data_IF_466191293782
#
_entry.id   IF_466191293782
#
_cell.length_a   1.000
_cell.length_b   1.000
_cell.length_c   1.000
_cell.angle_alpha   90.00
_cell.angle_beta   90.00
_cell.angle_gamma   90.00
#
_symmetry.space_group_name_H-M   'P 1'
#
loop_
_entity.id
_entity.type
_entity.pdbx_description
1 polymer ?
#
# COMPACT_ATOMS: atom_id res chain seq x y z
N UNK A 1 -15.26 19.78 16.87
CA UNK A 1 -14.67 18.89 15.55
C UNK A 1 -13.73 19.27 14.85
N UNK A 2 -12.46 19.45 14.90
CA UNK A 2 -11.87 20.26 13.68
C UNK A 2 -12.07 19.03 12.98
N UNK A 3 -12.60 19.09 11.52
CA UNK A 3 -12.70 18.63 10.46
C UNK A 3 -11.78 18.59 9.79
N UNK A 4 -10.52 17.81 9.99
CA UNK A 4 -8.96 17.38 8.77
C UNK A 4 -9.55 16.71 8.38
N UNK A 5 -10.66 17.02 7.21
CA UNK A 5 -10.41 16.50 5.92
C UNK A 5 -8.64 16.94 5.37
N UNK A 6 -8.32 15.12 5.79
CA UNK A 6 -6.88 15.22 4.96
C UNK A 6 -7.05 15.19 3.66
N UNK A 7 -7.33 15.62 3.12
CA UNK A 7 -7.80 15.85 1.57
C UNK A 7 -6.66 15.67 0.56
N UNK A 8 -6.46 14.13 -0.04
CA UNK A 8 -5.85 13.30 -0.24
C UNK A 8 -5.83 13.94 -1.98
N UNK A 9 -6.66 14.90 -2.65
CA UNK A 9 -6.91 15.34 -3.89
C UNK A 9 -7.80 16.85 -3.97
N UNK A 10 -7.47 17.33 -4.46
CA UNK A 10 -8.48 18.55 -4.77
C UNK A 10 -9.96 17.78 -4.88
N UNK A 11 -11.14 18.24 -4.80
CA UNK A 11 -12.10 17.79 -4.76
C UNK A 11 -12.55 17.35 -6.41
N UNK A 12 -12.21 18.09 -7.17
CA UNK A 12 -12.21 18.04 -8.50
C UNK A 12 -11.80 17.43 -9.46
N UNK A 13 -10.27 16.56 -8.48
CA UNK A 13 -9.91 15.56 -8.98
C UNK A 13 -10.47 14.34 -8.81
N UNK A 14 -10.56 14.14 -7.60
CA UNK A 14 -11.92 13.01 -6.97
C UNK A 14 -11.78 13.09 -5.48
N UNK A 15 -13.39 12.86 -5.16
CA UNK A 15 -13.71 13.26 -4.20
C UNK A 15 -14.42 11.98 -3.43
N UNK A 16 -13.71 11.06 -2.01
CA UNK A 16 -13.83 10.06 -1.13
C UNK A 16 -15.10 10.58 -0.93
N UNK A 17 -15.63 11.71 -0.67
CA UNK A 17 -17.12 11.88 0.13
C UNK A 17 -18.18 11.52 -1.12
N UNK A 18 -18.08 11.17 -1.94
CA UNK A 18 -19.40 10.81 -3.24
C UNK A 18 -19.60 9.58 -3.01
N UNK A 19 -18.13 8.73 -2.45
CA UNK A 19 -18.83 6.94 -1.95
C UNK A 19 -18.68 6.89 -0.57
N UNK A 20 -19.01 7.79 0.07
CA UNK A 20 -18.93 7.96 2.06
C UNK A 20 -20.56 8.38 2.03
N UNK A 21 -21.62 7.36 1.78
CA UNK A 21 -23.14 7.73 1.90
C UNK A 21 -23.55 6.66 2.67
N UNK A 22 -24.53 7.25 4.17
CA UNK A 22 -25.36 6.41 4.72
C UNK A 22 -26.17 5.20 3.78
N UNK A 23 -26.86 5.60 2.53
CA UNK A 23 -27.31 4.90 1.83
C UNK A 23 -26.72 4.37 0.93
N UNK A 24 -25.67 4.17 0.81
CA UNK A 24 -24.70 2.91 -0.09
C UNK A 24 -23.41 2.95 0.73
N UNK A 25 -23.13 1.87 1.82
CA UNK A 25 -21.92 1.50 2.77
C UNK A 25 -21.05 0.52 1.59
N UNK A 26 -21.71 0.35 0.85
CA UNK A 26 -20.21 -0.42 -0.11
C UNK A 26 -19.36 0.71 -0.84
N UNK A 27 -19.80 1.83 -0.97
CA UNK A 27 -19.40 3.05 -2.05
C UNK A 27 -17.80 2.91 -1.86
N UNK A 28 -17.23 2.94 -0.61
CA UNK A 28 -15.78 2.57 -0.24
C UNK A 28 -15.58 1.32 -0.11
N UNK A 29 -16.65 0.15 -1.01
CA UNK A 29 -16.07 -1.21 -0.88
C UNK A 29 -16.14 -1.66 -2.19
N UNK A 30 -15.62 -1.32 -3.15
CA UNK A 30 -15.80 -1.62 -4.76
C UNK A 30 -15.15 0.03 -5.33
N UNK A 31 -16.79 0.63 -5.30
CA UNK A 31 -16.52 1.83 -6.53
C UNK A 31 -15.32 2.69 -6.11
N UNK A 32 -15.40 3.51 -4.90
CA UNK A 32 -14.22 4.13 -4.41
C UNK A 32 -13.01 3.34 -5.02
N UNK A 33 -12.71 2.57 -5.23
CA UNK A 33 -11.14 1.65 -5.36
C UNK A 33 -11.25 1.41 -7.11
N UNK A 34 -12.24 1.13 -7.44
CA UNK A 34 -12.64 1.18 -9.14
C UNK A 34 -11.82 2.40 -9.66
N UNK A 35 -12.63 3.71 -9.41
CA UNK A 35 -13.08 4.68 -9.49
C UNK A 35 -11.53 5.61 -9.56
N UNK A 36 -10.73 5.07 -8.35
CA UNK A 36 -9.35 5.71 -7.93
C UNK A 36 -8.42 4.88 -8.98
N UNK A 37 -9.00 3.47 -9.40
CA UNK A 37 -7.46 2.87 -10.59
C UNK A 37 -8.21 3.27 -11.44
N UNK A 38 -9.44 3.48 -12.32
CA UNK A 38 -10.22 4.24 -13.78
C UNK A 38 -8.98 5.78 -13.70
N UNK A 39 -8.98 6.37 -12.56
CA UNK A 39 -8.33 8.17 -12.47
C UNK A 39 -7.08 8.03 -12.70
N UNK A 40 -6.52 6.95 -12.13
CA UNK A 40 -4.82 6.74 -12.22
C UNK A 40 -4.66 6.49 -13.71
N UNK A 41 -5.44 5.44 -14.05
CA UNK A 41 -5.53 5.13 -15.80
C UNK A 41 -5.49 5.70 -16.90
N UNK A 42 -6.39 6.77 -16.60
CA UNK A 42 -7.37 7.62 -17.29
C UNK A 42 -6.82 9.00 -17.79
N UNK A 43 -5.60 9.26 -16.30
CA UNK A 43 -5.68 10.61 -15.98
C UNK A 43 -4.04 10.56 -16.05
N UNK A 44 -2.95 9.94 -16.80
CA UNK A 44 -1.21 9.68 -16.46
C UNK A 44 -0.34 10.79 -16.24
N UNK A 45 -0.80 12.14 -16.30
CA UNK A 45 -0.50 13.20 -16.18
C UNK A 45 -0.40 13.34 -14.58
N UNK A 46 -1.37 12.63 -13.60
CA UNK A 46 -1.26 12.38 -11.85
C UNK A 46 -0.31 11.85 -11.53
N UNK A 47 0.28 11.03 -12.53
CA UNK A 47 1.51 10.55 -11.49
C UNK A 47 2.80 11.18 -11.39
N UNK A 48 2.72 12.37 -12.15
CA UNK A 48 3.71 13.44 -11.92
C UNK A 48 3.63 14.58 -10.68
N UNK A 49 2.26 14.47 -10.85
CA UNK A 49 1.66 15.46 -9.60
C UNK A 49 0.96 14.70 -8.15
N UNK A 50 1.04 13.16 -7.63
CA UNK A 50 0.31 12.82 -7.01
C UNK A 50 1.02 11.67 -6.68
N UNK A 51 2.11 11.78 -5.81
CA UNK A 51 2.97 10.41 -5.24
C UNK A 51 1.65 9.17 -4.49
N UNK A 52 0.68 9.62 -4.43
CA UNK A 52 -0.20 8.44 -3.97
C UNK A 52 -0.93 7.53 -4.98
N UNK A 53 -0.91 8.33 -6.15
CA UNK A 53 -1.39 7.47 -7.34
C UNK A 53 0.05 6.95 -7.90
N UNK A 54 0.91 6.89 -7.30
CA UNK A 54 2.24 5.75 -7.80
C UNK A 54 2.48 4.88 -6.99
N UNK A 55 1.81 4.97 -5.75
CA UNK A 55 1.58 4.12 -4.84
C UNK A 55 0.31 3.32 -4.70
N UNK A 56 -0.85 3.59 -4.95
CA UNK A 56 -2.20 3.02 -5.10
C UNK A 56 -2.10 1.53 -6.07
N UNK A 57 -1.85 0.99 -5.69
CA UNK A 57 -2.09 -1.07 -5.87
C UNK A 57 -3.40 -1.62 -5.80
N UNK A 58 -4.11 -1.36 -6.89
CA UNK A 58 -5.26 -2.18 -6.93
C UNK A 58 -5.57 -3.76 -7.77
N UNK A 59 -6.24 -4.15 -7.65
CA UNK A 59 -6.41 -5.84 -7.61
C UNK A 59 -6.59 -6.22 -9.55
N UNK A 60 -6.41 -4.93 -10.78
CA UNK A 60 -6.32 -5.59 -11.95
C UNK A 60 -5.70 -5.23 -11.97
N UNK A 61 -4.63 -6.33 -12.06
CA UNK A 61 -2.92 -6.77 -12.20
C UNK A 61 -2.17 -6.16 -13.17
N UNK A 62 -3.12 -6.93 -14.45
CA UNK A 62 -2.08 -6.47 -15.69
C UNK A 62 -2.43 -4.92 -16.73
N UNK A 63 -3.50 -4.50 -15.85
CA UNK A 63 -3.76 -2.72 -15.75
C UNK A 63 -2.73 -1.93 -15.33
N UNK A 64 -2.62 -2.39 -13.96
CA UNK A 64 -1.51 -1.51 -12.87
C UNK A 64 -0.22 -1.83 -13.76
N UNK A 65 0.07 -3.24 -13.63
CA UNK A 65 1.34 -3.37 -14.49
C UNK A 65 1.92 -2.05 -16.19
N UNK A 66 0.19 -2.04 -16.80
CA UNK A 66 1.00 -1.58 -18.00
C UNK A 66 0.77 -0.03 -18.00
N UNK A 67 -0.14 0.24 -16.63
CA UNK A 67 -0.58 1.67 -16.20
C UNK A 67 0.50 2.83 -15.20
N UNK A 68 0.66 2.05 -14.62
CA UNK A 68 1.40 2.78 -13.11
C UNK A 68 2.97 2.59 -13.61
N UNK A 69 3.94 3.77 -13.42
CA UNK A 69 4.94 3.54 -13.98
C UNK A 69 6.04 3.48 -12.65
N UNK A 70 5.82 3.45 -11.55
CA UNK A 70 6.36 3.91 -10.32
C UNK A 70 6.39 2.49 -9.34
N UNK A 71 5.40 2.02 -9.32
CA UNK A 71 4.92 0.69 -7.76
C UNK A 71 5.78 -0.78 -8.61
N UNK A 72 5.44 -0.91 -9.67
CA UNK A 72 6.22 -2.33 -10.77
C UNK A 72 7.43 -2.08 -10.86
N UNK A 73 8.02 -0.75 -10.97
CA UNK A 73 9.21 -0.70 -11.21
C UNK A 73 9.96 -0.79 -10.05
N UNK A 74 9.90 0.05 -8.89
CA UNK A 74 10.60 -0.59 -7.78
C UNK A 74 10.28 -1.60 -7.38
N UNK A 75 9.02 -2.62 -8.10
CA UNK A 75 9.20 -3.93 -7.16
C UNK A 75 9.91 -5.28 -7.90
N UNK A 76 10.03 -4.26 -9.20
CA UNK A 76 10.53 -5.32 -10.37
C UNK A 76 9.67 -6.15 -11.01
N UNK A 77 8.54 -5.95 -11.04
CA UNK A 77 7.07 -6.79 -11.32
C UNK A 77 6.74 -5.83 -12.83
N UNK A 78 7.20 -4.96 -12.83
CA UNK A 78 7.11 -4.46 -14.73
C UNK A 78 7.41 -5.39 -15.40
N UNK A 79 6.52 -5.33 -16.20
CA UNK A 79 6.93 -5.76 -18.15
C UNK A 79 8.27 -4.74 -18.89
N UNK A 80 9.30 -5.72 -18.70
CA UNK A 80 10.48 -5.18 -19.41
C UNK A 80 11.02 -6.25 -20.59
N UNK A 81 11.54 -5.69 -21.80
CA UNK A 81 12.17 -6.81 -22.71
C UNK A 81 13.30 -7.45 -22.67
N UNK A 82 13.19 -8.45 -22.84
CA UNK A 82 14.71 -9.10 -22.98
C UNK A 82 15.94 -8.59 -22.95
N UNK A 83 15.93 -7.91 -24.21
CA UNK A 83 17.27 -7.02 -24.89
C UNK A 83 16.80 -5.83 -24.41
N UNK A 84 15.83 -4.76 -23.37
CA UNK A 84 16.67 -3.70 -22.55
C UNK A 84 17.62 -4.12 -21.27
N UNK A 85 18.95 -3.94 -21.81
CA UNK A 85 20.04 -4.21 -21.04
C UNK A 85 20.02 -3.33 -20.26
N UNK A 86 19.16 -1.85 -20.04
CA UNK A 86 19.82 -0.78 -19.15
C UNK A 86 18.26 -1.34 -18.07
N UNK A 87 17.26 -1.60 -18.69
CA UNK A 87 16.09 -2.18 -17.43
C UNK A 87 16.20 -3.15 -16.76
N UNK A 88 16.73 -4.25 -17.49
CA UNK A 88 17.43 -4.85 -16.46
C UNK A 88 18.75 -4.94 -15.33
N UNK A 89 19.53 -3.97 -15.85
CA UNK A 89 20.52 -3.41 -14.71
C UNK A 89 19.46 -2.48 -14.19
N UNK A 90 18.78 -2.08 -14.04
CA UNK A 90 18.29 -0.79 -12.81
C UNK A 90 17.39 -1.99 -12.22
N UNK A 91 16.86 -2.92 -12.91
CA UNK A 91 16.21 -3.93 -11.71
C UNK A 91 17.79 -4.84 -10.85
N UNK A 92 18.11 -5.33 -11.12
CA UNK A 92 19.23 -5.69 -10.48
C UNK A 92 19.70 -4.59 -9.49
N UNK A 93 20.49 -3.53 -9.72
CA UNK A 93 20.80 -2.59 -9.07
C UNK A 93 19.92 -2.18 -7.72
N UNK A 94 18.21 -2.11 -7.95
CA UNK A 94 17.66 -1.87 -7.10
C UNK A 94 17.24 -2.87 -5.97
N UNK A 95 17.12 -4.07 -6.49
CA UNK A 95 17.32 -5.26 -5.87
C UNK A 95 18.80 -5.50 -4.79
N UNK A 96 20.18 -5.39 -5.65
CA UNK A 96 21.34 -5.15 -5.11
C UNK A 96 21.69 -4.39 -3.82
N UNK A 97 20.84 -2.62 -3.92
CA UNK A 97 20.39 -1.79 -3.06
C UNK A 97 19.87 -1.97 -2.24
N UNK A 98 18.89 -3.02 -2.33
CA UNK A 98 18.18 -2.90 -1.08
C UNK A 98 18.68 -4.28 -0.16
N UNK A 99 19.60 -5.08 -0.79
CA UNK A 99 20.42 -6.18 -0.01
C UNK A 99 21.22 -5.46 1.08
N UNK A 100 21.66 -3.98 1.08
CA UNK A 100 22.45 -3.18 1.93
C UNK A 100 22.09 -3.43 3.25
N UNK A 101 20.65 -3.03 3.12
CA UNK A 101 20.03 -3.19 4.60
C UNK A 101 20.77 -4.38 5.44
N UNK A 102 21.09 -3.91 6.76
CA UNK A 102 21.36 -5.37 7.82
C UNK A 102 19.87 -5.92 8.20
N UNK A 103 18.93 -4.78 8.52
CA UNK A 103 17.73 -5.59 8.93
C UNK A 103 16.98 -4.66 8.04
N UNK A 104 15.32 -4.98 7.77
CA UNK A 104 14.34 -4.17 7.49
C UNK A 104 12.94 -4.77 8.34
N UNK A 105 12.74 -3.61 9.33
CA UNK A 105 11.05 -3.68 10.22
C UNK A 105 9.84 -2.83 10.09
N UNK A 106 8.92 -3.69 9.51
CA UNK A 106 7.64 -3.48 8.65
C UNK A 106 6.63 -3.50 9.96
N UNK A 107 6.10 -2.48 10.51
CA UNK A 107 4.85 -2.50 11.26
C UNK A 107 3.42 -2.19 10.78
N UNK A 108 2.53 -2.94 11.17
CA UNK A 108 1.21 -2.63 10.52
C UNK A 108 0.05 -3.22 11.74
N UNK A 109 -1.06 -2.45 11.54
CA UNK A 109 -2.15 -2.51 12.73
C UNK A 109 -3.30 -3.04 11.81
N UNK A 110 -3.93 -3.87 12.03
CA UNK A 110 -5.62 -3.83 11.62
C UNK A 110 -6.28 -2.98 12.20
N UNK A 111 -6.20 -1.98 12.98
CA UNK A 111 -7.01 -0.97 13.28
C UNK A 111 -6.37 0.66 12.19
N UNK A 112 -5.58 0.28 11.59
CA UNK A 112 -4.80 1.53 11.38
C UNK A 112 -5.61 2.15 10.00
N UNK A 113 -6.72 1.55 9.62
CA UNK A 113 -8.18 2.21 8.88
C UNK A 113 -8.01 3.59 8.02
N UNK A 114 -6.39 3.48 7.54
CA UNK A 114 -5.89 4.50 5.86
C UNK A 114 -5.54 3.34 4.79
N UNK A 115 -4.69 2.45 5.40
CA UNK A 115 -4.16 1.73 4.27
C UNK A 115 -5.06 0.54 4.09
N UNK A 116 -5.54 0.28 2.63
CA UNK A 116 -6.61 -0.51 2.00
C UNK A 116 -5.94 -1.94 1.17
N UNK A 117 -5.80 -3.25 1.51
CA UNK A 117 -5.62 -3.98 2.62
C UNK A 117 -4.76 -3.00 3.62
N UNK A 118 -4.72 -2.99 5.16
CA UNK A 118 -3.77 -2.83 5.93
C UNK A 118 -2.29 -3.85 5.84
N UNK A 119 -2.37 -4.92 5.37
CA UNK A 119 -1.40 -5.96 5.02
C UNK A 119 -0.43 -5.35 4.55
N UNK A 120 -0.87 -4.41 3.49
CA UNK A 120 0.14 -3.50 2.72
C UNK A 120 1.68 -3.30 3.46
N UNK A 121 1.19 -2.95 4.30
CA UNK A 121 2.52 -2.52 5.78
C UNK A 121 3.56 -3.56 5.36
N UNK A 122 2.55 -5.06 5.09
CA UNK A 122 3.69 -6.22 5.03
C UNK A 122 4.14 -6.79 3.64
N UNK A 123 3.68 -5.60 2.72
CA UNK A 123 3.83 -6.39 1.10
C UNK A 123 2.55 -7.39 0.52
N UNK A 124 1.69 -7.28 1.54
CA UNK A 124 0.58 -7.77 1.47
C UNK A 124 -0.49 -7.49 0.37
N UNK A 125 -1.71 -8.06 -0.30
CA UNK A 125 -2.40 -7.36 -1.32
C UNK A 125 -3.91 -7.73 -1.37
N UNK A 126 -4.77 -7.30 -1.93
CA UNK A 126 -5.82 -8.15 -2.52
C UNK A 126 -5.92 -9.13 -3.38
N UNK A 127 -6.41 -9.96 -3.48
CA UNK A 127 -6.15 -11.14 -4.93
C UNK A 127 -6.62 -10.32 -6.24
N UNK A 128 -6.31 -10.90 -7.67
CA UNK A 128 -6.67 -10.04 -8.79
C UNK A 128 -7.37 -10.86 -9.28
N UNK A 129 -8.19 -9.11 -10.25
CA UNK A 129 -9.23 -9.32 -10.92
C UNK A 129 -8.50 -9.16 -12.16
N UNK A 130 -9.56 -9.58 -13.34
CA UNK A 130 -9.16 -9.52 -14.48
C UNK A 130 -9.30 -7.96 -15.36
N UNK A 131 -9.96 -7.51 -14.21
CA UNK A 131 -10.44 -5.99 -15.22
C UNK A 131 -10.82 -4.82 -14.05
N UNK A 132 -10.99 -3.32 -14.43
CA UNK A 132 -11.05 -2.88 -13.83
C UNK A 132 -12.90 -2.60 -13.11
N UNK A 133 -13.57 -3.22 -14.13
CA UNK A 133 -14.88 -3.34 -13.40
C UNK A 133 -15.00 -4.06 -12.82
N UNK A 134 -14.14 -5.59 -12.31
CA UNK A 134 -14.37 -6.65 -11.48
C UNK A 134 -13.59 -5.80 -10.40
N UNK A 135 -13.06 -4.85 -10.30
CA UNK A 135 -12.61 -4.32 -8.54
C UNK A 135 -13.95 -4.23 -8.19
N UNK A 136 -14.93 -3.36 -8.42
CA UNK A 136 -15.97 -3.30 -7.94
C UNK A 136 -17.34 -4.79 -7.97
N UNK A 137 -17.28 -5.15 -8.72
CA UNK A 137 -18.28 -5.98 -8.88
C UNK A 137 -18.01 -7.68 -8.18
N UNK A 138 -16.40 -7.95 -7.70
CA UNK A 138 -15.74 -8.88 -7.44
C UNK A 138 -15.21 -8.28 -5.96
N UNK A 139 -16.01 -6.80 -5.13
CA UNK A 139 -15.05 -6.32 -4.11
C UNK A 139 -14.67 -7.56 -2.99
N UNK A 140 -16.24 -7.69 -2.49
CA UNK A 140 -16.26 -9.05 -1.44
C UNK A 140 -15.85 -10.36 -1.65
N UNK A 141 -15.40 -11.04 -2.69
CA UNK A 141 -14.67 -11.78 -2.75
C UNK A 141 -13.25 -11.87 -2.80
N UNK A 142 -12.37 -10.65 -2.88
CA UNK A 142 -11.05 -10.32 -2.96
C UNK A 142 -10.97 -11.08 -1.55
N UNK A 143 -9.55 -11.56 -1.66
CA UNK A 143 -8.71 -11.96 -0.32
C UNK A 143 -7.82 -12.16 0.10
N UNK A 144 -7.14 -11.30 1.19
CA UNK A 144 -5.88 -11.36 1.42
C UNK A 144 -4.85 -12.31 0.93
N UNK A 145 -3.75 -11.99 -0.04
CA UNK A 145 -2.45 -12.34 -0.13
C UNK A 145 -1.67 -11.98 0.62
N UNK A 146 -0.76 -12.81 1.59
CA UNK A 146 0.00 -12.19 2.35
C UNK A 146 1.32 -12.05 1.93
N UNK A 147 2.28 -11.26 2.33
CA UNK A 147 3.67 -10.75 1.98
C UNK A 147 4.34 -11.85 1.53
N UNK A 148 4.62 -13.11 2.06
CA UNK A 148 5.38 -13.91 1.90
C UNK A 148 4.71 -14.90 0.39
N UNK A 149 3.34 -14.39 0.40
CA UNK A 149 2.97 -15.29 -0.67
C UNK A 149 2.66 -14.53 -2.28
N UNK A 150 3.62 -13.25 -1.89
CA UNK A 150 3.01 -12.56 -3.55
C UNK A 150 4.46 -12.94 -4.13
N UNK A 151 4.21 -12.46 -5.27
CA UNK A 151 5.50 -13.01 -6.68
C UNK A 151 6.68 -12.27 -6.32
N UNK A 152 6.21 -11.15 -5.95
CA UNK A 152 7.98 -9.90 -5.38
C UNK A 152 8.39 -11.11 -4.61
N UNK A 153 7.90 -11.73 -3.30
CA UNK A 153 8.36 -12.47 -2.11
C UNK A 153 9.00 -13.71 -3.19
N UNK A 154 8.18 -14.54 -3.67
CA UNK A 154 8.11 -15.95 -4.24
C UNK A 154 9.46 -16.11 -5.42
N UNK A 155 9.54 -15.34 -5.93
CA UNK A 155 10.28 -14.87 -7.51
C UNK A 155 11.62 -13.74 -6.46
N UNK A 156 11.69 -13.36 -5.24
CA UNK A 156 13.35 -12.65 -4.79
C UNK A 156 12.98 -11.47 -6.04
N UNK A 157 12.06 -10.82 -6.40
CA UNK A 157 12.38 -9.71 -7.52
C UNK A 157 13.06 -8.54 -7.17
N UNK A 158 13.19 -7.89 -6.02
CA UNK A 158 14.04 -7.07 -5.48
C UNK A 158 14.64 -7.43 -4.53
N UNK A 159 14.63 -8.64 -3.89
CA UNK A 159 15.77 -9.21 -2.45
C UNK A 159 14.63 -9.41 -1.43
N UNK A 160 13.33 -9.17 -1.25
CA UNK A 160 12.74 -9.28 0.50
C UNK A 160 13.02 -11.13 0.30
N UNK A 161 12.57 -11.87 -0.33
CA UNK A 161 13.01 -13.04 0.03
C UNK A 161 14.26 -13.32 0.64
N UNK A 162 15.65 -13.22 -0.18
CA UNK A 162 17.02 -13.18 0.61
C UNK A 162 17.56 -12.72 1.60
N UNK A 163 16.50 -11.18 1.94
CA UNK A 163 16.33 -10.68 2.76
C UNK A 163 15.95 -11.47 4.50
N UNK A 164 14.68 -12.06 4.15
CA UNK A 164 13.94 -12.60 5.01
C UNK A 164 15.23 -14.29 5.32
N UNK A 165 14.99 -14.70 4.33
CA UNK A 165 16.13 -16.39 4.63
C UNK A 165 17.13 -15.95 5.49
N UNK A 166 18.14 -14.74 5.68
CA UNK A 166 19.42 -14.68 5.88
C UNK A 166 19.15 -13.64 7.69
N UNK A 167 17.67 -13.85 8.46
CA UNK A 167 16.88 -13.64 9.13
C UNK A 167 17.08 -11.67 9.60
N UNK A 168 17.16 -11.08 7.97
CA UNK A 168 17.07 -9.61 7.97
C UNK A 168 15.58 -9.07 8.27
N UNK A 169 14.84 -9.92 7.79
CA UNK A 169 12.77 -8.83 7.37
C UNK A 169 12.22 -9.17 8.44
N UNK A 170 11.73 -8.66 8.84
CA UNK A 170 10.36 -8.53 10.25
C UNK A 170 9.54 -7.87 10.01
N UNK A 171 7.93 -8.26 10.44
CA UNK A 171 6.62 -8.01 10.02
C UNK A 171 6.40 -7.91 11.64
N UNK A 172 5.95 -6.74 11.92
CA UNK A 172 5.60 -6.42 13.46
C UNK A 172 3.69 -6.05 13.24
N UNK A 173 3.06 -7.42 13.63
CA UNK A 173 1.96 -7.02 13.34
C UNK A 173 1.49 -6.21 15.13
N UNK A 174 0.80 -4.82 15.49
CA UNK A 174 0.56 -4.27 16.20
C UNK A 174 -0.93 -4.13 16.02
N UNK A 175 -1.71 -4.41 17.30
CA UNK A 175 -3.04 -4.21 17.63
C UNK A 175 -3.25 -2.71 17.77
N UNK A 176 -4.15 -2.37 17.78
CA UNK A 176 -5.03 -0.56 18.26
C UNK A 176 -4.32 0.62 17.77
N UNK A 177 -3.58 0.28 16.85
CA UNK A 177 -2.49 1.50 16.38
C UNK A 177 -3.25 1.93 15.02
N UNK A 178 -3.99 3.45 15.64
CA UNK A 178 -4.33 3.90 14.16
C UNK A 178 -3.22 4.71 13.39
N UNK A 179 -3.61 4.62 11.89
CA UNK A 179 -2.54 4.99 10.87
C UNK A 179 -1.78 6.21 11.47
N UNK A 180 -1.90 7.64 11.71
CA UNK A 180 -1.50 8.81 12.38
C UNK A 180 -0.61 8.44 13.40
N UNK A 181 -0.83 7.43 13.96
CA UNK A 181 -0.18 7.49 15.76
C UNK A 181 1.06 7.00 15.75
N UNK A 182 1.47 6.07 14.22
CA UNK A 182 3.09 5.90 14.10
C UNK A 182 3.79 6.74 13.36
N UNK A 183 3.30 8.27 13.55
CA UNK A 183 4.31 9.45 13.06
C UNK A 183 3.79 10.21 14.28
N UNK A 184 2.74 10.54 14.30
CA UNK A 184 2.37 11.63 15.43
C UNK A 184 0.94 11.48 16.65
N UNK A 185 0.93 11.75 17.32
CA UNK A 185 -0.28 12.04 18.41
C UNK A 185 -1.52 12.35 17.84
N UNK A 186 -2.23 11.30 17.81
CA UNK A 186 -3.51 11.63 17.13
C UNK A 186 -5.02 10.75 18.04
N UNK A 187 -6.16 11.73 17.91
CA UNK A 187 -7.40 11.34 18.96
C UNK A 187 -7.75 10.07 17.90
N UNK A 188 -8.45 9.14 18.96
CA UNK A 188 -8.68 7.88 18.71
C UNK A 188 -10.07 7.71 17.86
N UNK A 189 -10.04 7.50 16.53
CA UNK A 189 -11.83 7.35 16.06
C UNK A 189 -13.16 6.92 16.61
N UNK A 190 -12.96 5.93 17.52
CA UNK A 190 -13.75 5.25 18.27
C UNK A 190 -14.22 6.33 19.93
N UNK A 191 -13.37 6.86 20.11
CA UNK A 191 -13.54 7.72 21.34
C UNK A 191 -12.10 8.74 21.45
N UNK A 192 -12.76 10.02 20.74
CA UNK A 192 -11.99 11.15 20.19
C UNK A 192 -11.74 12.54 21.53
N UNK A 193 -12.17 11.57 22.97
CA UNK A 193 -11.76 12.15 23.85
C UNK A 193 -10.34 11.68 24.49
N UNK A 194 -9.91 10.69 23.95
CA UNK A 194 -8.71 9.63 24.03
C UNK A 194 -7.72 10.03 22.84
N UNK A 195 -6.73 9.89 23.04
CA UNK A 195 -5.41 10.24 22.10
C UNK A 195 -4.32 9.17 22.60
N UNK A 196 -3.89 8.36 20.76
CA UNK A 196 -2.83 7.52 20.50
C UNK A 196 -1.84 8.45 20.85
N UNK A 197 -1.04 8.07 21.92
CA UNK A 197 0.65 9.04 21.73
C UNK A 197 1.24 8.16 20.76
N UNK A 198 2.33 8.54 20.27
CA UNK A 198 3.05 7.91 19.45
C UNK A 198 4.31 7.82 20.24
N UNK A 199 4.80 8.59 21.32
CA UNK A 199 5.65 8.10 21.98
C UNK A 199 5.49 6.89 22.57
N UNK A 200 4.23 6.26 22.88
CA UNK A 200 3.90 5.10 23.75
C UNK A 200 3.74 4.30 22.82
N UNK A 201 3.40 4.30 21.65
CA UNK A 201 3.48 3.62 20.14
C UNK A 201 5.08 3.15 20.03
N UNK A 202 5.90 4.21 19.84
CA UNK A 202 7.53 4.37 19.92
C UNK A 202 8.32 3.29 20.51
N UNK A 203 7.81 3.72 22.09
CA UNK A 203 8.74 2.88 23.23
C UNK A 203 8.30 1.64 23.68
N UNK A 204 6.85 1.28 23.05
CA UNK A 204 6.93 -0.42 23.83
C UNK A 204 6.81 -1.02 22.19
N UNK A 205 6.87 -0.73 21.03
CA UNK A 205 7.43 -1.36 19.74
C UNK A 205 8.01 -1.36 18.90
N UNK A 206 8.57 0.21 18.61
CA UNK A 206 9.63 0.57 17.47
C UNK A 206 10.63 0.18 18.04
N UNK A 207 11.45 1.37 19.42
CA UNK A 207 12.69 1.35 19.54
C UNK A 207 13.51 -0.62 20.40
N UNK A 208 12.43 -1.46 20.74
CA UNK A 208 12.79 -2.39 20.99
C UNK A 208 13.37 -3.58 19.96
N UNK A 209 12.64 -2.97 18.51
CA UNK A 209 12.89 -3.62 17.75
C UNK A 209 14.40 -3.24 16.93
N UNK A 210 14.62 -2.05 17.20
CA UNK A 210 15.93 -1.25 16.92
C UNK A 210 17.29 -1.83 17.49
N UNK A 211 18.42 -2.25 16.65
CA UNK A 211 19.40 -2.83 16.97
C UNK A 211 20.07 -1.69 17.84
#
# INVERSE_FOLDING_TARGET
MANYELQMFPTDIFDFATYQNDSNPAGLRGQAQRAFAELSVNKPELHEQFAFVNLGRFPANEVLLESNPFLPAINNVNKVDADDNQALKDAERRKQNFLKLHAAHFFGSPEDGAAAPWQTSFFGRYSYVDSLEEIETKFEDLTIVGGRDTEEFKNDTFGLKTLDERGGLFFHEVADVPHTCWITDWPLLDDPTKTCAFQDIFDKYILPALP
#
